data_IF_562823902212
#
_entry.id   IF_562823902212
#
_cell.length_a   1.000
_cell.length_b   1.000
_cell.length_c   1.000
_cell.angle_alpha   90.00
_cell.angle_beta   90.00
_cell.angle_gamma   90.00
#
_symmetry.space_group_name_H-M   'P 1'
#
loop_
_entity.id
_entity.type
_entity.pdbx_description
1 polymer ?
#
# COMPACT_ATOMS: atom_id res chain seq x y z
N UNK A 1 -1.68 -35.79 0.90
CA UNK A 1 -1.62 -35.48 2.88
C UNK A 1 -2.58 -34.55 3.12
N UNK A 2 -3.45 -35.02 4.36
CA UNK A 2 -4.31 -34.25 4.53
C UNK A 2 -3.96 -33.14 5.33
N UNK A 3 -3.77 -31.53 4.89
CA UNK A 3 -3.49 -30.82 5.52
C UNK A 3 -3.79 -30.66 7.12
N UNK A 4 -2.90 -30.46 7.79
CA UNK A 4 -3.44 -30.34 9.76
C UNK A 4 -4.55 -28.92 10.02
N UNK A 5 -5.71 -29.12 10.12
CA UNK A 5 -6.44 -28.68 10.45
C UNK A 5 -6.31 -27.14 11.52
N UNK A 6 -5.23 -27.86 12.57
CA UNK A 6 -4.56 -27.04 13.56
C UNK A 6 -3.51 -26.11 13.26
N UNK A 7 -2.85 -26.66 11.88
CA UNK A 7 -1.63 -25.67 11.52
C UNK A 7 -2.44 -24.35 10.59
N UNK A 8 -3.18 -25.09 9.94
CA UNK A 8 -4.02 -23.76 9.20
C UNK A 8 -4.45 -22.75 10.26
N UNK A 9 -5.25 -23.22 11.28
CA UNK A 9 -5.58 -22.15 12.53
C UNK A 9 -4.57 -21.55 13.14
N UNK A 10 -3.26 -21.36 13.44
CA UNK A 10 -2.02 -21.47 14.03
C UNK A 10 -1.61 -20.53 12.94
N UNK A 11 -1.32 -20.47 11.48
CA UNK A 11 -1.29 -19.99 11.03
C UNK A 11 -2.01 -18.64 10.56
N UNK A 12 -3.19 -18.79 10.07
CA UNK A 12 -4.27 -17.85 10.21
C UNK A 12 -4.44 -16.78 11.26
N UNK A 13 -3.88 -17.14 12.81
CA UNK A 13 -4.01 -16.18 13.71
C UNK A 13 -2.67 -15.64 13.71
N UNK A 14 -1.72 -16.18 13.31
CA UNK A 14 -0.08 -15.65 13.37
C UNK A 14 -0.42 -14.48 12.01
N UNK A 15 -1.41 -14.65 10.99
CA UNK A 15 -1.35 -13.43 9.81
C UNK A 15 -2.38 -12.20 10.68
N UNK A 16 -3.32 -12.91 11.26
CA UNK A 16 -4.25 -12.13 11.64
C UNK A 16 -2.97 -10.68 12.58
N UNK A 17 -2.99 -11.36 13.39
CA UNK A 17 -1.76 -10.67 14.73
C UNK A 17 -0.84 -9.45 13.76
N UNK A 18 0.40 -10.57 12.74
CA UNK A 18 1.06 -9.48 11.92
C UNK A 18 0.14 -8.75 11.10
N UNK A 19 -0.84 -8.79 10.88
CA UNK A 19 -1.31 -7.52 9.96
C UNK A 19 -2.09 -6.29 10.92
N UNK A 20 -2.26 -6.77 12.11
CA UNK A 20 -3.55 -5.72 13.05
C UNK A 20 -2.11 -5.21 13.63
N UNK A 21 -0.74 -5.57 13.79
CA UNK A 21 0.43 -5.16 14.18
C UNK A 21 0.90 -4.15 13.39
N UNK A 22 0.81 -4.35 12.35
CA UNK A 22 1.14 -3.18 11.01
C UNK A 22 0.32 -2.32 11.02
N UNK A 23 -1.15 -2.35 11.04
CA UNK A 23 -2.32 -1.02 11.24
C UNK A 23 -2.63 -0.60 12.51
N UNK A 24 -1.72 -1.17 13.61
CA UNK A 24 -2.31 -0.56 14.54
C UNK A 24 -0.87 0.32 15.22
N UNK A 25 -1.50 1.86 15.25
CA UNK A 25 -0.59 2.73 15.59
C UNK A 25 0.19 2.82 17.35
N UNK A 26 -0.26 2.29 17.99
CA UNK A 26 0.37 2.02 19.60
C UNK A 26 1.21 0.48 19.19
N UNK A 27 0.75 -0.55 18.40
CA UNK A 27 1.71 -2.19 18.68
C UNK A 27 3.37 -1.55 17.88
N UNK A 28 2.95 -0.52 17.34
CA UNK A 28 4.59 -0.36 16.97
C UNK A 28 5.76 0.44 17.77
N UNK A 29 5.20 0.79 18.45
CA UNK A 29 6.09 1.69 19.43
C UNK A 29 6.37 0.45 20.34
N UNK A 30 5.57 -0.38 21.32
CA UNK A 30 5.98 -0.71 22.61
C UNK A 30 6.68 -2.21 22.03
N UNK A 31 7.83 -2.52 22.61
CA UNK A 31 8.77 -3.74 22.46
C UNK A 31 8.12 -5.15 22.83
N UNK A 32 6.98 -5.22 23.73
CA UNK A 32 6.08 -6.28 23.87
C UNK A 32 5.57 -6.74 22.89
N UNK A 33 4.78 -6.02 21.68
CA UNK A 33 4.44 -6.32 20.84
C UNK A 33 4.85 -6.44 19.32
N UNK A 34 6.41 -5.66 19.32
CA UNK A 34 7.11 -6.58 18.27
C UNK A 34 7.75 -7.59 18.75
N UNK A 35 7.96 -7.82 19.85
CA UNK A 35 8.31 -9.67 20.77
C UNK A 35 7.15 -10.34 19.94
N UNK A 36 5.67 -10.18 20.13
CA UNK A 36 4.84 -10.57 19.60
C UNK A 36 4.64 -11.16 18.25
N UNK A 37 5.01 -9.78 17.57
CA UNK A 37 5.39 -10.10 15.90
C UNK A 37 6.59 -10.92 15.57
N UNK A 38 7.50 -11.08 15.96
CA UNK A 38 8.42 -11.61 16.11
C UNK A 38 8.35 -12.95 16.08
N UNK A 39 7.20 -13.56 17.18
CA UNK A 39 6.89 -14.77 18.03
C UNK A 39 5.85 -15.19 16.98
N UNK A 40 5.02 -14.59 15.86
CA UNK A 40 3.99 -15.25 15.65
C UNK A 40 4.17 -15.04 13.96
N UNK A 41 5.15 -14.23 13.29
CA UNK A 41 6.01 -15.05 12.39
C UNK A 41 6.86 -16.03 12.40
N UNK A 42 7.53 -16.30 13.81
CA UNK A 42 8.27 -17.41 13.87
C UNK A 42 7.27 -18.84 13.40
N UNK A 43 6.34 -18.61 14.62
CA UNK A 43 5.15 -19.44 14.21
C UNK A 43 4.17 -19.76 12.61
N UNK A 44 4.14 -18.56 12.10
CA UNK A 44 4.27 -18.93 11.04
C UNK A 44 4.75 -19.66 10.14
N UNK A 45 5.67 -19.46 10.21
CA UNK A 45 7.33 -19.93 9.39
C UNK A 45 7.23 -21.32 9.47
N UNK A 46 7.37 -21.63 10.66
CA UNK A 46 7.29 -23.46 11.22
C UNK A 46 6.28 -23.80 10.53
N UNK A 47 4.68 -23.43 10.97
CA UNK A 47 3.78 -23.92 9.98
C UNK A 47 3.89 -24.05 8.22
N UNK A 48 4.15 -22.74 8.13
CA UNK A 48 4.46 -22.56 6.49
C UNK A 48 5.27 -23.59 5.71
N UNK A 49 6.97 -24.42 6.54
CA UNK A 49 7.68 -25.21 5.90
C UNK A 49 7.30 -26.11 5.77
N UNK A 50 6.04 -26.67 6.96
CA UNK A 50 4.91 -27.81 7.26
C UNK A 50 4.37 -28.41 6.11
N UNK A 51 3.79 -27.06 5.76
CA UNK A 51 3.19 -27.07 4.71
C UNK A 51 3.38 -26.73 3.43
N UNK A 52 4.88 -27.09 2.93
CA UNK A 52 5.57 -26.72 1.88
C UNK A 52 5.94 -25.58 1.35
N UNK A 53 6.33 -24.31 1.93
CA UNK A 53 6.72 -23.29 1.58
C UNK A 53 8.07 -23.60 0.66
N UNK A 54 7.53 -23.11 -0.17
CA UNK A 54 9.02 -23.16 -1.51
C UNK A 54 9.39 -21.65 -1.65
N UNK A 55 10.69 -21.63 -1.41
CA UNK A 55 10.99 -20.18 -1.63
C UNK A 55 12.03 -19.84 -3.27
N UNK A 56 11.59 -19.48 -4.05
CA UNK A 56 11.99 -18.98 -5.82
C UNK A 56 13.09 -18.18 -5.59
N UNK A 57 14.13 -17.91 -6.71
CA UNK A 57 14.92 -17.19 -6.92
C UNK A 57 14.66 -15.91 -6.42
N UNK A 58 13.90 -15.38 -6.68
CA UNK A 58 13.55 -13.63 -6.13
C UNK A 58 13.45 -13.62 -4.38
N UNK A 59 13.07 -14.34 -3.79
CA UNK A 59 12.74 -14.66 -2.69
C UNK A 59 14.25 -14.72 -1.65
N UNK A 60 15.03 -15.01 -2.16
CA UNK A 60 16.33 -16.11 -2.19
C UNK A 60 17.18 -14.26 -2.39
N UNK A 61 17.14 -13.37 -3.27
CA UNK A 61 17.38 -12.05 -3.78
C UNK A 61 17.07 -11.53 -2.78
N UNK A 62 15.85 -10.99 -2.39
CA UNK A 62 15.08 -10.14 -1.28
C UNK A 62 15.53 -10.58 -0.18
N UNK A 63 16.38 -11.91 0.40
CA UNK A 63 16.68 -12.32 1.79
C UNK A 63 18.31 -11.81 1.46
N UNK A 64 18.94 -11.57 0.44
CA UNK A 64 19.58 -11.03 0.42
C UNK A 64 20.12 -9.66 0.11
N UNK A 65 18.71 -8.76 -0.11
CA UNK A 65 18.76 -7.38 0.75
C UNK A 65 18.33 -7.07 1.99
N UNK A 66 18.13 -8.24 2.67
CA UNK A 66 17.68 -7.73 3.88
C UNK A 66 19.04 -7.70 4.42
N UNK A 67 19.87 -8.89 4.12
CA UNK A 67 21.48 -9.17 4.46
C UNK A 67 22.26 -7.29 4.17
N UNK A 68 22.07 -7.03 3.14
CA UNK A 68 22.76 -5.80 2.63
C UNK A 68 22.08 -4.74 3.81
N UNK A 69 20.84 -4.60 4.15
CA UNK A 69 20.05 -3.45 4.77
C UNK A 69 20.63 -3.77 6.23
N UNK A 70 20.99 -5.20 6.95
CA UNK A 70 21.54 -5.05 8.05
C UNK A 70 23.65 -4.78 7.53
N UNK A 71 23.81 -5.06 7.42
CA UNK A 71 25.14 -4.61 6.81
C UNK A 71 25.55 -3.06 6.62
N UNK A 72 24.57 -2.47 6.03
CA UNK A 72 24.74 -1.01 5.87
C UNK A 72 24.12 -0.50 7.26
N UNK A 73 23.67 -0.55 7.58
CA UNK A 73 22.51 -0.35 9.22
C UNK A 73 23.96 -0.37 10.69
N UNK A 74 24.31 -1.54 10.42
CA UNK A 74 25.73 -2.10 11.16
C UNK A 74 26.67 -0.85 11.20
N UNK A 75 27.18 -0.13 9.95
CA UNK A 75 27.95 0.21 9.51
C UNK A 75 27.66 1.48 9.75
N UNK A 76 26.48 2.12 9.31
CA UNK A 76 26.40 3.38 9.96
C UNK A 76 26.26 4.18 11.01
N UNK A 77 25.57 2.93 11.92
CA UNK A 77 25.49 3.26 13.22
C UNK A 77 26.51 2.68 14.50
N UNK A 78 28.06 2.38 13.57
CA UNK A 78 28.97 1.98 14.15
C UNK A 78 28.81 0.59 15.31
N UNK A 79 27.50 -0.17 15.19
CA UNK A 79 27.51 -1.22 15.96
C UNK A 79 26.53 -2.10 15.78
N UNK A 80 25.75 -3.29 16.57
CA UNK A 80 24.22 -3.66 16.45
C UNK A 80 23.41 -3.32 17.29
N UNK A 81 23.49 -1.70 17.95
CA UNK A 81 22.36 -1.41 18.36
C UNK A 81 21.01 -0.69 17.75
N UNK A 82 21.61 -0.42 16.93
CA UNK A 82 20.30 -0.29 15.96
C UNK A 82 19.64 -0.91 14.83
N UNK A 83 20.35 -2.05 14.92
CA UNK A 83 19.73 -3.26 14.00
C UNK A 83 18.68 -3.69 13.67
N UNK A 84 17.75 -2.96 14.27
CA UNK A 84 16.12 -2.93 14.06
C UNK A 84 15.64 -1.49 13.90
N UNK A 85 16.51 -0.70 13.40
CA UNK A 85 15.87 0.89 13.01
C UNK A 85 15.59 0.25 11.33
N UNK A 86 16.07 -0.22 10.84
CA UNK A 86 15.53 -0.32 9.40
C UNK A 86 14.05 -1.58 8.95
N UNK A 87 13.32 -1.83 10.10
CA UNK A 87 12.47 -3.07 10.37
C UNK A 87 11.77 -2.88 9.05
N UNK A 88 11.28 -2.00 8.28
CA UNK A 88 10.25 -1.54 7.62
C UNK A 88 11.07 -2.56 6.46
N UNK A 89 12.35 -2.99 6.06
CA UNK A 89 12.42 -3.41 4.91
C UNK A 89 12.73 -5.05 5.26
N UNK A 90 12.49 -5.31 6.39
CA UNK A 90 12.49 -6.74 6.74
C UNK A 90 11.29 -7.45 6.75
N UNK A 91 10.28 -6.48 7.16
CA UNK A 91 9.07 -6.45 7.16
C UNK A 91 8.15 -7.07 6.12
N UNK A 92 8.60 -5.86 4.90
CA UNK A 92 8.44 -5.99 3.49
C UNK A 92 8.70 -7.16 3.45
N UNK A 93 10.11 -7.94 2.72
CA UNK A 93 10.57 -9.48 2.37
C UNK A 93 9.68 -9.99 3.02
N UNK A 94 9.40 -10.64 4.34
CA UNK A 94 8.39 -10.97 5.12
C UNK A 94 7.21 -11.13 4.33
N UNK A 95 6.53 -10.12 4.04
CA UNK A 95 4.80 -9.91 3.82
C UNK A 95 4.83 -10.43 2.27
N UNK A 96 6.49 -10.72 1.57
CA UNK A 96 6.39 -10.99 0.31
C UNK A 96 6.50 -12.23 -0.07
N UNK A 97 7.31 -12.95 0.99
CA UNK A 97 7.26 -14.31 1.40
C UNK A 97 6.23 -14.92 1.36
N UNK A 98 5.21 -14.29 2.52
CA UNK A 98 3.87 -14.66 3.07
C UNK A 98 3.10 -14.44 1.99
N UNK A 99 2.75 -13.53 1.03
CA UNK A 99 2.21 -13.23 0.09
C UNK A 99 2.25 -14.67 -1.32
N UNK A 100 3.48 -15.31 -1.50
CA UNK A 100 4.03 -16.17 -2.17
C UNK A 100 3.25 -17.56 -1.95
N UNK A 101 3.84 -17.37 -0.57
CA UNK A 101 2.85 -18.97 -0.07
C UNK A 101 1.30 -19.23 0.27
N UNK A 102 0.97 -18.06 0.32
CA UNK A 102 -0.79 -17.96 -0.07
C UNK A 102 -1.29 -17.46 -1.19
N UNK A 103 -0.71 -17.73 -2.30
CA UNK A 103 -0.71 -17.67 -3.69
C UNK A 103 -1.75 -19.16 -4.14
N UNK A 104 -3.14 -19.45 -4.49
CA UNK A 104 -4.35 -20.23 -4.56
C UNK A 104 -4.98 -20.13 -3.47
N UNK A 105 -4.07 -19.72 -2.34
CA UNK A 105 -4.69 -20.53 -0.65
C UNK A 105 -5.55 -18.86 -0.09
N UNK A 106 -5.65 -17.70 -0.80
CA UNK A 106 -6.10 -16.71 -0.24
C UNK A 106 -7.24 -16.92 0.68
N UNK A 107 -8.19 -17.68 0.18
CA UNK A 107 -9.82 -17.92 0.82
C UNK A 107 -9.94 -18.39 1.80
N UNK A 108 -8.59 -18.73 2.54
CA UNK A 108 -8.31 -18.77 4.15
C UNK A 108 -8.24 -17.81 5.02
N UNK A 109 -7.76 -17.31 4.50
CA UNK A 109 -7.63 -15.41 5.31
C UNK A 109 -8.88 -14.27 4.89
N UNK A 110 -9.82 -14.75 4.33
CA UNK A 110 -10.81 -13.89 3.92
C UNK A 110 -11.65 -13.24 4.78
N UNK A 111 -11.65 -13.95 6.35
CA UNK A 111 -11.98 -13.65 7.87
C UNK A 111 -11.59 -12.59 8.20
N UNK A 112 -10.06 -11.96 7.14
CA UNK A 112 -9.38 -10.91 8.23
C UNK A 112 -9.53 -9.73 7.63
N UNK A 113 -10.73 -9.32 6.42
CA UNK A 113 -10.76 -8.60 5.90
C UNK A 113 -11.51 -7.58 6.57
N UNK A 114 -12.82 -7.96 7.04
CA UNK A 114 -13.89 -7.68 8.35
C UNK A 114 -13.29 -7.29 9.23
N UNK A 115 -11.85 -7.85 9.67
CA UNK A 115 -12.00 -7.59 11.11
C UNK A 115 -10.64 -6.72 11.17
N UNK A 116 -10.02 -6.48 9.94
CA UNK A 116 -8.75 -5.18 10.03
C UNK A 116 -9.83 -3.94 9.31
N UNK A 117 -10.89 -4.06 8.41
CA UNK A 117 -11.89 -2.77 8.23
C UNK A 117 -12.37 -2.23 9.96
N UNK A 118 -12.64 -2.87 10.95
CA UNK A 118 -13.20 -2.90 11.77
C UNK A 118 -12.18 -1.85 12.80
N UNK A 119 -10.85 -2.19 12.96
CA UNK A 119 -9.59 -1.85 13.60
C UNK A 119 -9.84 -0.52 13.25
N UNK A 120 -9.55 -0.36 11.47
CA UNK A 120 -9.34 0.94 10.71
C UNK A 120 -10.20 1.79 11.31
N UNK A 121 -11.93 1.18 11.17
CA UNK A 121 -12.73 2.19 11.40
C UNK A 121 -12.28 2.88 12.83
N UNK A 122 -12.25 1.92 13.71
CA UNK A 122 -11.44 2.79 15.05
C UNK A 122 -10.75 3.57 15.46
N UNK A 123 -9.44 3.55 14.73
CA UNK A 123 -8.16 4.26 14.49
C UNK A 123 -8.71 5.39 13.64
N UNK A 124 -9.37 5.34 12.72
CA UNK A 124 -9.66 6.78 11.67
C UNK A 124 -10.75 7.95 12.69
N UNK A 125 -12.13 7.27 13.24
CA UNK A 125 -12.47 7.93 13.90
C UNK A 125 -11.69 8.61 15.24
N UNK A 126 -11.06 7.94 15.67
CA UNK A 126 -10.48 8.09 17.07
C UNK A 126 -9.18 9.41 16.20
N UNK A 127 -8.32 8.97 15.68
CA UNK A 127 -7.14 9.84 15.28
C UNK A 127 -8.38 10.92 14.61
N UNK A 128 -9.03 11.55 13.49
CA UNK A 128 -10.41 11.80 13.08
C UNK A 128 -10.70 13.38 13.79
N UNK A 129 -10.97 12.59 15.48
CA UNK A 129 -12.09 13.33 16.30
C UNK A 129 -10.64 14.17 16.85
N UNK A 130 -9.60 13.34 17.01
CA UNK A 130 -8.22 14.26 17.87
C UNK A 130 -8.03 15.29 16.99
N UNK A 131 -7.36 15.26 16.09
CA UNK A 131 -7.02 16.16 14.96
C UNK A 131 -8.02 17.51 14.77
N UNK A 132 -9.45 16.76 14.42
CA UNK A 132 -10.87 17.70 14.85
C UNK A 132 -10.42 18.71 15.95
N UNK A 133 -10.54 18.06 17.32
CA UNK A 133 -10.13 19.06 18.44
C UNK A 133 -9.29 20.02 18.47
N UNK A 134 -7.99 18.99 17.64
CA UNK A 134 -6.82 20.02 17.96
C UNK A 134 -6.08 19.47 16.84
N UNK A 135 -5.90 20.69 15.58
CA UNK A 135 -5.28 20.43 14.18
C UNK A 135 -3.91 20.42 14.69
N UNK A 136 -3.13 21.25 15.86
CA UNK A 136 -1.73 21.16 16.05
C UNK A 136 -1.39 19.53 16.08
N UNK A 137 -2.21 18.45 16.10
CA UNK A 137 -1.76 16.97 16.80
C UNK A 137 -1.11 16.64 15.17
N UNK A 138 -2.04 16.97 14.21
CA UNK A 138 -1.94 16.63 12.60
C UNK A 138 -0.44 16.90 12.40
N UNK A 139 0.07 17.84 12.68
CA UNK A 139 1.84 18.17 12.73
C UNK A 139 2.69 17.28 13.40
N UNK A 140 2.40 17.58 14.93
CA UNK A 140 3.20 16.47 15.86
C UNK A 140 3.35 15.34 15.51
N UNK A 141 2.21 14.53 14.58
CA UNK A 141 2.18 13.22 14.32
C UNK A 141 3.38 12.74 13.17
N UNK A 142 3.80 14.01 12.38
CA UNK A 142 4.90 13.80 11.40
C UNK A 142 6.32 13.91 12.04
N UNK A 143 6.38 15.05 13.13
CA UNK A 143 8.00 14.83 13.62
C UNK A 143 7.91 13.91 14.76
N UNK A 144 9.41 13.39 14.47
CA UNK A 144 9.79 12.36 15.32
C UNK A 144 10.55 13.03 16.81
N UNK A 145 8.98 13.32 17.39
CA UNK A 145 9.31 14.02 18.66
C UNK A 145 8.92 12.86 19.34
N UNK A 146 9.34 12.99 20.87
CA UNK A 146 8.96 11.92 21.96
C UNK A 146 7.37 12.39 22.57
N UNK A 147 6.62 13.34 21.94
CA UNK A 147 5.15 13.53 22.51
C UNK A 147 4.55 12.90 21.73
N UNK A 148 5.20 11.97 20.17
CA UNK A 148 4.08 11.56 19.44
C UNK A 148 3.86 9.97 19.88
N UNK A 149 5.01 9.27 20.39
CA UNK A 149 4.79 8.21 21.30
C UNK A 149 3.28 8.67 22.11
N UNK A 150 3.14 9.19 22.93
CA UNK A 150 1.91 8.88 23.58
C UNK A 150 0.61 9.26 22.95
N UNK A 151 0.61 9.83 21.73
CA UNK A 151 -0.95 10.00 20.40
C UNK A 151 -0.58 8.28 19.82
N UNK A 152 0.34 7.80 19.45
CA UNK A 152 0.56 6.29 19.13
C UNK A 152 -0.28 5.32 19.99
N UNK A 153 0.55 5.76 21.01
CA UNK A 153 -0.35 4.76 22.50
C UNK A 153 -1.70 5.22 22.67
N UNK A 154 -1.93 6.04 22.61
CA UNK A 154 -3.96 6.39 22.42
C UNK A 154 -4.50 5.51 20.83
N UNK A 155 -3.63 5.34 20.48
CA UNK A 155 -4.41 4.80 18.64
C UNK A 155 -4.66 5.80 17.96
N UNK A 156 -3.69 6.85 18.40
CA UNK A 156 -4.20 7.88 16.98
C UNK A 156 -2.67 7.75 15.87
N UNK A 157 -3.49 7.66 15.08
CA UNK A 157 -2.50 7.29 13.63
C UNK A 157 -2.56 8.73 13.18
N UNK A 158 -0.76 8.57 12.29
CA UNK A 158 -0.65 9.43 11.35
C UNK A 158 -1.07 9.32 9.71
N UNK A 159 0.20 9.66 9.37
CA UNK A 159 -0.06 9.17 7.58
C UNK A 159 0.28 8.32 7.73
N UNK A 160 1.15 7.35 8.03
CA UNK A 160 1.22 6.23 8.44
C UNK A 160 0.21 4.98 8.24
N UNK A 161 -0.82 5.61 8.78
CA UNK A 161 -2.27 5.07 9.16
C UNK A 161 -3.06 4.88 7.94
N UNK A 162 -2.92 6.19 7.47
CA UNK A 162 -3.93 6.86 6.48
C UNK A 162 -3.05 6.54 5.14
N UNK A 163 -1.49 6.41 5.08
CA UNK A 163 -1.62 6.07 3.27
C UNK A 163 -1.76 5.07 2.64
N UNK A 164 -1.42 3.88 3.31
CA UNK A 164 -1.93 2.28 2.80
C UNK A 164 -3.82 2.35 2.39
N UNK A 165 -4.02 3.17 3.53
CA UNK A 165 -5.62 3.06 2.56
C UNK A 165 -5.91 4.24 1.61
N UNK A 166 -5.37 5.07 1.25
CA UNK A 166 -5.24 6.03 0.21
C UNK A 166 -5.05 4.70 -1.07
N UNK A 167 -3.99 4.53 -0.78
CA UNK A 167 -3.58 3.01 -1.81
C UNK A 167 -3.84 1.92 -2.40
N UNK A 168 -5.32 1.73 -1.35
CA UNK A 168 -5.93 0.46 -0.97
C UNK A 168 -7.60 0.84 -1.35
N UNK A 169 -7.63 2.33 -1.45
CA UNK A 169 -8.72 2.52 -1.58
C UNK A 169 -9.62 2.07 -3.43
N UNK A 170 -8.67 2.11 -4.26
CA UNK A 170 -9.77 1.82 -5.37
C UNK A 170 -10.45 0.03 -5.41
N UNK A 171 -9.38 -0.67 -4.56
CA UNK A 171 -10.08 -1.92 -4.20
C UNK A 171 -10.97 -2.18 -3.21
N UNK A 172 -11.16 -1.21 -2.33
CA UNK A 172 -12.07 -1.63 -1.13
C UNK A 172 -13.24 -0.81 -1.80
N UNK A 173 -13.29 0.35 -2.08
CA UNK A 173 -14.33 1.00 -2.68
C UNK A 173 -15.04 -0.35 -3.75
N UNK A 174 -14.06 -0.95 -4.45
CA UNK A 174 -14.76 -2.28 -5.46
C UNK A 174 -15.37 -3.57 -4.61
N UNK A 175 -14.34 -3.69 -3.75
CA UNK A 175 -15.07 -4.53 -2.86
C UNK A 175 -16.28 -4.25 -2.34
N UNK A 176 -16.87 -3.27 -1.73
CA UNK A 176 -17.76 -2.69 -0.98
C UNK A 176 -19.18 -2.98 -2.00
N UNK A 177 -19.26 -2.60 -3.00
CA UNK A 177 -19.82 -2.85 -4.18
C UNK A 177 -20.32 -4.02 -4.57
N UNK A 178 -19.52 -4.92 -4.52
CA UNK A 178 -19.67 -6.99 -4.47
C UNK A 178 -20.23 -7.07 -3.26
N UNK A 179 -19.63 -6.44 -1.96
CA UNK A 179 -19.76 -7.03 -0.71
C UNK A 179 -21.66 -7.31 -0.64
N UNK A 180 -22.22 -5.61 -1.47
CA UNK A 180 -23.54 -5.11 -0.88
C UNK A 180 -24.41 -6.22 -1.87
N UNK A 181 -24.05 -6.84 -2.90
CA UNK A 181 -24.55 -7.66 -3.65
C UNK A 181 -24.62 -9.04 -3.00
N UNK A 182 -23.43 -9.79 -2.17
CA UNK A 182 -23.14 -10.66 -2.09
C UNK A 182 -23.03 -11.05 -0.48
N UNK A 183 -22.82 -10.28 0.17
CA UNK A 183 -22.52 -10.09 2.32
C UNK A 183 -22.38 -8.96 2.57
N UNK A 184 -24.14 -8.38 2.51
CA UNK A 184 -24.36 -7.26 3.53
C UNK A 184 -24.26 -6.60 4.20
N UNK A 185 -23.51 -7.82 5.27
CA UNK A 185 -22.93 -7.05 6.82
C UNK A 185 -21.81 -6.32 6.13
N UNK A 186 -20.95 -7.31 5.00
CA UNK A 186 -19.25 -7.00 4.85
C UNK A 186 -19.75 -5.62 4.01
N UNK A 187 -20.84 -5.13 3.23
CA UNK A 187 -20.92 -3.65 2.45
C UNK A 187 -21.22 -2.64 3.55
N UNK A 188 -21.92 -3.10 5.04
CA UNK A 188 -22.09 -2.58 6.31
C UNK A 188 -20.85 -1.99 6.52
N UNK A 189 -19.72 -3.02 7.00
CA UNK A 189 -18.51 -2.44 7.39
C UNK A 189 -17.60 -1.19 7.00
N UNK A 190 -17.80 -2.04 5.65
CA UNK A 190 -16.79 -1.55 4.25
C UNK A 190 -17.61 0.11 4.41
N UNK A 191 -18.60 0.45 4.11
CA UNK A 191 -19.32 1.58 4.06
C UNK A 191 -19.23 2.67 5.66
N UNK A 192 -18.96 2.04 7.47
CA UNK A 192 -18.21 2.50 7.76
C UNK A 192 -17.03 2.72 7.74
N UNK A 193 -16.06 2.09 7.08
CA UNK A 193 -14.67 2.29 6.85
C UNK A 193 -14.76 3.24 6.02
N UNK A 194 -14.99 3.69 4.96
CA UNK A 194 -15.33 4.56 4.51
C UNK A 194 -15.77 6.16 4.46
N UNK A 195 -16.68 6.30 5.20
CA UNK A 195 -17.32 7.38 6.17
C UNK A 195 -15.87 7.66 7.20
N UNK A 196 -15.47 6.63 7.70
CA UNK A 196 -14.14 6.72 8.56
C UNK A 196 -13.47 7.34 8.11
N UNK A 197 -12.55 7.09 6.51
CA UNK A 197 -11.92 7.00 5.89
C UNK A 197 -12.00 9.07 5.62
N UNK A 198 -13.07 9.09 5.05
CA UNK A 198 -13.18 10.76 4.35
C UNK A 198 -13.23 11.48 5.51
N UNK A 199 -13.94 10.98 6.63
CA UNK A 199 -13.75 12.05 8.06
C UNK A 199 -11.75 12.35 7.99
N UNK A 200 -11.50 11.03 8.11
CA UNK A 200 -9.93 11.29 8.76
C UNK A 200 -9.02 12.13 7.41
N UNK A 201 -9.38 11.69 6.25
CA UNK A 201 -8.45 12.59 4.80
C UNK A 201 -8.69 13.96 5.07
N UNK A 202 -10.40 14.84 5.37
CA UNK A 202 -10.34 15.75 5.60
C UNK A 202 -10.57 16.39 6.67
N UNK A 203 -9.51 15.85 7.74
CA UNK A 203 -9.46 16.51 9.03
C UNK A 203 -7.73 16.42 9.00
N UNK A 204 -7.32 15.46 8.70
CA UNK A 204 -5.66 14.81 8.81
C UNK A 204 -4.70 16.12 8.12
N UNK A 205 -4.91 16.76 7.25
CA UNK A 205 -4.29 18.05 6.81
C UNK A 205 -2.84 17.45 6.10
N UNK A 206 -2.93 16.37 5.66
CA UNK A 206 -1.98 15.59 4.76
C UNK A 206 -2.36 15.78 3.51
N UNK A 207 -1.48 16.73 3.04
CA UNK A 207 -1.86 16.93 1.53
C UNK A 207 -1.51 15.69 0.87
N UNK A 208 -0.70 14.80 1.05
CA UNK A 208 -0.61 13.40 0.04
C UNK A 208 -1.81 12.74 0.44
N UNK A 209 -2.51 12.63 0.96
CA UNK A 209 -3.68 11.65 1.37
C UNK A 209 -4.36 12.64 0.82
N UNK A 210 -4.91 13.74 0.83
CA UNK A 210 -5.96 14.36 -0.23
C UNK A 210 -5.91 14.17 -1.60
N UNK A 211 -4.51 14.27 -1.82
CA UNK A 211 -3.67 14.39 -3.77
C UNK A 211 -4.11 12.77 -3.54
N UNK A 212 -3.44 11.79 -3.22
CA UNK A 212 -3.70 10.64 -3.36
C UNK A 212 -5.69 9.92 -3.43
N UNK A 213 -6.31 10.40 -2.99
CA UNK A 213 -7.81 9.84 -2.24
C UNK A 213 -8.37 11.17 -3.86
N UNK A 214 -8.16 11.93 -3.78
CA UNK A 214 -8.77 12.60 -5.73
C UNK A 214 -8.21 11.70 -6.60
N UNK A 215 -6.75 11.56 -6.54
CA UNK A 215 -6.25 10.80 -7.79
C UNK A 215 -6.88 9.36 -7.77
N UNK A 216 -7.14 9.12 -6.45
CA UNK A 216 -7.64 7.45 -6.40
C UNK A 216 -9.08 7.72 -6.88
N UNK A 217 -9.71 8.03 -6.98
CA UNK A 217 -11.17 8.60 -7.26
C UNK A 217 -10.96 9.13 -8.72
N UNK A 218 -10.44 9.56 -8.93
CA UNK A 218 -10.23 10.03 -10.70
C UNK A 218 -9.98 9.05 -11.37
N UNK A 219 -9.16 8.06 -11.08
CA UNK A 219 -8.78 6.54 -11.36
C UNK A 219 -9.50 5.59 -11.44
N UNK A 220 -10.99 5.32 -10.51
CA UNK A 220 -12.00 4.61 -10.15
C UNK A 220 -12.84 4.67 -11.82
N UNK A 221 -13.31 6.39 -11.36
CA UNK A 221 -14.17 6.94 -12.47
C UNK A 221 -13.92 6.43 -13.90
N UNK A 222 -12.79 6.57 -14.10
CA UNK A 222 -11.84 6.60 -15.32
C UNK A 222 -11.61 4.94 -15.96
N UNK A 223 -11.52 4.05 -15.16
CA UNK A 223 -11.41 2.95 -15.08
C UNK A 223 -12.43 2.12 -16.06
N UNK A 224 -13.35 2.07 -15.86
CA UNK A 224 -14.39 1.55 -16.42
C UNK A 224 -14.79 1.49 -18.33
N UNK A 225 -13.54 0.29 -18.53
CA UNK A 225 -14.02 -0.37 -20.25
C UNK A 225 -12.29 0.21 -20.79
N UNK A 226 -11.68 1.01 -19.76
CA UNK A 226 -10.22 1.54 -20.65
C UNK A 226 -9.01 0.57 -20.53
N UNK A 227 -7.70 0.80 -21.43
CA UNK A 227 -6.54 0.68 -21.09
C UNK A 227 -5.91 1.28 -19.55
N UNK A 228 -5.43 0.72 -18.50
CA UNK A 228 -4.88 0.63 -17.60
C UNK A 228 -3.97 2.27 -17.61
N UNK A 229 -3.34 2.35 -19.03
CA UNK A 229 -2.15 3.26 -19.66
C UNK A 229 -3.10 4.71 -19.73
N UNK A 230 -4.39 4.55 -20.74
CA UNK A 230 -5.49 5.52 -21.31
C UNK A 230 -5.67 6.02 -19.61
N UNK A 231 -6.39 5.24 -18.90
CA UNK A 231 -7.09 5.41 -17.33
C UNK A 231 -5.77 6.23 -16.53
N UNK A 232 -4.63 5.90 -16.45
CA UNK A 232 -3.52 7.08 -15.78
C UNK A 232 -2.99 8.07 -16.86
N UNK A 233 -3.01 8.54 -17.74
CA UNK A 233 -2.72 9.79 -18.67
C UNK A 233 -4.39 10.76 -18.17
N UNK A 234 -5.17 10.19 -18.37
CA UNK A 234 -6.78 10.95 -18.40
C UNK A 234 -6.54 11.01 -16.80
N UNK A 235 -6.27 10.48 -16.12
CA UNK A 235 -6.46 11.11 -14.29
C UNK A 235 -5.24 11.88 -14.25
N UNK A 236 -4.13 11.46 -15.19
CA UNK A 236 -3.00 12.78 -14.46
C UNK A 236 -3.19 13.88 -15.53
N UNK A 237 -4.14 14.10 -16.14
CA UNK A 237 -4.64 15.04 -16.60
C UNK A 237 -5.55 16.04 -16.44
N UNK A 238 -6.84 15.14 -16.10
CA UNK A 238 -7.77 15.75 -15.03
C UNK A 238 -7.48 16.06 -13.38
N UNK A 239 -6.11 15.92 -12.85
CA UNK A 239 -5.90 15.92 -11.73
C UNK A 239 -4.86 17.32 -12.07
N UNK A 240 -3.95 17.06 -12.98
CA UNK A 240 -3.84 18.60 -13.52
C UNK A 240 -4.50 20.02 -13.68
N UNK A 241 -5.76 19.58 -14.72
CA UNK A 241 -6.83 20.05 -14.79
C UNK A 241 -6.83 20.95 -13.50
N UNK A 242 -7.37 20.28 -12.44
CA UNK A 242 -8.33 20.33 -11.12
C UNK A 242 -7.12 21.28 -10.58
N UNK A 243 -5.69 20.89 -10.74
CA UNK A 243 -4.93 22.52 -10.01
C UNK A 243 -4.73 23.47 -10.31
N UNK A 244 -5.32 23.27 -11.98
CA UNK A 244 -4.79 25.02 -12.61
C UNK A 244 -5.74 25.60 -12.43
N UNK A 245 -7.34 24.62 -12.41
CA UNK A 245 -8.29 25.27 -11.97
C UNK A 245 -8.54 26.38 -10.66
N UNK A 246 -7.74 25.10 -9.63
CA UNK A 246 -7.90 25.70 -7.86
C UNK A 246 -6.85 27.58 -8.53
N UNK A 247 -5.76 27.03 -9.09
CA UNK A 247 -4.81 28.28 -9.25
C UNK A 247 -5.23 29.49 -10.04
N UNK A 248 -6.06 29.28 -10.94
CA UNK A 248 -6.72 30.25 -12.10
C UNK A 248 -8.00 30.88 -12.14
N UNK A 249 -9.20 29.95 -11.30
CA UNK A 249 -10.56 30.17 -11.68
C UNK A 249 -10.35 30.84 -10.25
N UNK A 250 -11.01 32.21 -9.79
CA UNK A 250 -11.24 32.66 -8.61
C UNK A 250 -12.83 31.90 -7.81
N UNK A 251 -13.50 31.74 -8.77
CA UNK A 251 -14.69 31.42 -8.73
C UNK A 251 -15.20 29.70 -8.36
N UNK A 252 -14.23 28.69 -8.82
CA UNK A 252 -13.97 27.57 -8.54
C UNK A 252 -12.98 27.70 -7.06
N UNK A 253 -12.38 28.09 -6.94
CA UNK A 253 -11.28 28.88 -5.65
C UNK A 253 -12.44 28.35 -4.58
N UNK A 254 -13.07 29.92 -4.63
CA UNK A 254 -13.77 30.34 -3.73
C UNK A 254 -15.26 28.92 -3.03
N UNK A 255 -15.88 28.84 -4.65
CA UNK A 255 -16.65 27.52 -3.85
C UNK A 255 -15.94 26.39 -3.17
N UNK A 256 -15.09 26.57 -3.11
CA UNK A 256 -14.26 24.93 -3.14
C UNK A 256 -14.04 25.37 -1.49
N UNK A 257 -13.34 26.84 -1.09
CA UNK A 257 -13.20 27.25 0.12
C UNK A 257 -14.25 27.10 1.16
N UNK A 258 -15.58 27.85 0.14
CA UNK A 258 -16.60 27.80 1.26
C UNK A 258 -16.89 26.31 1.81
N UNK A 259 -16.79 25.56 0.85
CA UNK A 259 -17.35 24.08 1.05
C UNK A 259 -16.74 23.74 1.95
N UNK A 260 -15.40 23.72 1.69
CA UNK A 260 -14.41 23.05 3.11
C UNK A 260 -13.97 24.16 3.76
N UNK A 261 -14.50 25.29 4.37
CA UNK A 261 -14.42 25.89 5.46
C UNK A 261 -14.25 25.18 6.74
N UNK A 262 -13.48 25.89 7.75
CA UNK A 262 -12.72 25.47 8.86
C UNK A 262 -12.17 24.01 8.50
N UNK A 263 -11.87 23.64 7.28
CA UNK A 263 -11.00 21.87 7.43
C UNK A 263 -9.68 22.25 6.99
N UNK A 264 -8.82 21.06 6.79
CA UNK A 264 -6.93 21.21 6.64
C UNK A 264 -7.39 21.47 5.07
N UNK A 265 -8.34 21.21 4.11
CA UNK A 265 -8.48 20.87 2.52
C UNK A 265 -8.34 22.63 2.56
N UNK A 266 -9.19 23.43 2.95
CA UNK A 266 -9.16 24.86 2.48
C UNK A 266 -7.75 25.95 2.91
N UNK A 267 -7.30 25.42 3.86
CA UNK A 267 -5.95 25.42 4.35
C UNK A 267 -5.22 25.07 3.57
N UNK A 268 -5.02 23.84 3.03
CA UNK A 268 -4.15 23.32 2.05
C UNK A 268 -4.53 24.24 0.29
N UNK A 269 -5.34 24.86 0.20
CA UNK A 269 -5.97 25.27 -0.96
C UNK A 269 -5.34 26.36 -0.57
N UNK A 270 -5.60 27.32 0.06
CA UNK A 270 -4.66 28.60 0.64
C UNK A 270 -2.95 28.36 0.35
N UNK A 271 -2.52 27.73 1.24
CA UNK A 271 -1.32 27.48 1.03
C UNK A 271 -0.65 27.01 -0.28
N UNK A 272 -1.17 26.33 -1.17
CA UNK A 272 -0.70 26.05 -2.55
C UNK A 272 -0.72 27.51 -3.61
N UNK A 273 -2.02 28.21 -3.70
CA UNK A 273 -2.65 29.74 -3.83
C UNK A 273 -1.10 30.90 -3.64
N UNK A 274 -0.46 31.30 -2.30
CA UNK A 274 0.39 31.63 -1.52
C UNK A 274 1.42 31.12 -2.45
N UNK A 275 1.90 29.75 -2.78
CA UNK A 275 3.02 29.47 -3.34
C UNK A 275 3.41 29.40 -4.32
N UNK A 276 2.01 29.54 -5.29
CA UNK A 276 1.68 29.88 -6.71
C UNK A 276 2.35 31.43 -7.04
N UNK A 277 1.99 32.10 -5.92
CA UNK A 277 1.96 34.03 -6.24
C UNK A 277 3.34 34.43 -5.86
N UNK A 278 3.57 33.82 -4.38
CA UNK A 278 5.21 34.09 -4.25
C UNK A 278 6.48 33.71 -5.30
N UNK A 279 6.06 32.52 -6.32
CA UNK A 279 7.16 32.35 -6.98
C UNK A 279 8.17 31.46 -5.74
N UNK A 280 7.78 31.26 -4.57
CA UNK A 280 9.05 30.91 -3.86
C UNK A 280 7.87 29.53 -3.07
N UNK A 281 8.86 28.13 -3.07
CA UNK A 281 8.14 27.02 -2.31
C UNK A 281 8.08 27.83 -0.79
N UNK A 282 7.15 27.83 -0.02
CA UNK A 282 7.33 28.40 1.70
C UNK A 282 6.95 26.88 2.19
N UNK A 283 7.91 26.90 3.58
CA UNK A 283 7.51 25.55 4.41
C UNK A 283 7.27 24.53 3.98
N UNK A 284 7.01 23.52 4.04
CA UNK A 284 6.56 22.05 3.83
C UNK A 284 6.83 21.43 2.29
N UNK A 285 6.99 22.66 1.23
CA UNK A 285 7.14 22.17 0.23
C UNK A 285 8.64 22.34 -0.36
N UNK A 286 9.16 23.51 0.21
CA UNK A 286 10.82 23.50 0.71
C UNK A 286 11.27 22.37 1.05
N UNK A 287 11.30 22.14 2.46
CA UNK A 287 11.83 20.99 2.52
C UNK A 287 11.51 19.87 1.55
N UNK A 288 10.51 19.37 0.80
CA UNK A 288 10.41 18.58 -0.05
C UNK A 288 11.52 18.67 -1.07
N UNK A 289 11.68 19.79 -1.26
CA UNK A 289 11.95 20.24 -2.93
C UNK A 289 13.83 19.96 -2.54
N UNK A 290 14.34 20.27 -1.32
CA UNK A 290 15.59 19.97 -0.94
C UNK A 290 16.15 18.63 -0.74
N UNK A 291 14.85 17.51 -0.02
CA UNK A 291 14.93 16.16 0.38
C UNK A 291 14.94 15.37 -1.19
N UNK A 292 13.97 16.24 -2.32
CA UNK A 292 14.04 15.44 -3.62
C UNK A 292 15.41 15.76 -4.46
N UNK A 293 15.85 16.97 -4.35
CA UNK A 293 17.42 17.06 -5.02
C UNK A 293 18.17 16.45 -4.05
N UNK A 294 18.35 16.39 -3.15
CA UNK A 294 19.40 15.02 -2.39
C UNK A 294 19.28 13.85 -2.98
N UNK A 295 18.02 13.32 -2.86
CA UNK A 295 17.34 11.75 -3.21
C UNK A 295 18.27 11.61 -5.27
N UNK A 296 17.94 12.68 -5.85
CA UNK A 296 18.31 12.56 -7.26
C UNK A 296 19.66 12.92 -7.25
N UNK A 297 20.47 13.84 -6.65
CA UNK A 297 22.25 13.55 -6.64
C UNK A 297 22.45 12.52 -6.08
N UNK A 298 21.91 12.02 -5.25
CA UNK A 298 22.70 11.05 -4.51
C UNK A 298 22.69 9.68 -5.86
N UNK A 299 21.32 9.77 -6.47
CA UNK A 299 20.90 8.35 -7.85
C UNK A 299 21.98 8.59 -8.44
N UNK A 300 22.35 10.06 -8.94
CA UNK A 300 22.95 10.37 -10.41
C UNK A 300 24.83 10.06 -9.63
N UNK A 301 25.17 10.27 -8.51
CA UNK A 301 26.31 9.95 -7.95
C UNK A 301 26.19 8.86 -7.81
N UNK A 302 25.72 7.77 -7.52
CA UNK A 302 26.15 6.67 -6.77
C UNK A 302 24.79 5.72 -7.68
N UNK A 303 25.02 5.67 -9.17
CA UNK A 303 23.36 5.05 -9.96
C UNK A 303 23.55 2.67 -9.43
N UNK A 304 24.54 2.56 -9.68
CA UNK A 304 24.48 0.95 -9.33
C UNK A 304 24.53 0.40 -7.84
N UNK A 305 25.36 1.36 -6.64
CA UNK A 305 25.34 0.62 -5.52
C UNK A 305 24.49 1.73 -4.41
N UNK A 306 24.32 2.76 -4.65
CA UNK A 306 23.30 3.62 -4.04
C UNK A 306 24.88 4.64 -3.20
N UNK A 307 23.72 5.12 -2.07
CA UNK A 307 24.36 6.16 -1.28
C UNK A 307 25.26 5.30 -0.35
N UNK A 308 24.49 3.95 0.13
CA UNK A 308 24.76 3.08 1.34
C UNK A 308 24.97 4.12 2.62
N UNK A 309 25.85 3.46 3.05
CA UNK A 309 26.35 4.35 4.26
C UNK A 309 26.97 6.24 4.44
N UNK A 310 27.49 6.43 3.09
CA UNK A 310 28.65 7.07 3.02
C UNK A 310 27.46 9.14 2.64
N UNK A 311 25.69 8.54 2.05
CA UNK A 311 24.77 9.65 1.80
C UNK A 311 23.42 9.42 2.11
N UNK A 312 22.94 10.08 3.06
CA UNK A 312 21.58 9.17 3.01
C UNK A 312 20.88 9.79 1.79
N UNK A 313 19.67 8.63 1.58
CA UNK A 313 18.64 9.14 0.25
C UNK A 313 17.67 10.23 0.22
N UNK A 314 17.58 11.00 1.86
CA UNK A 314 16.62 11.91 1.67
C UNK A 314 15.06 11.88 1.79
N UNK A 315 15.05 10.47 2.68
CA UNK A 315 14.02 10.37 3.22
C UNK A 315 12.73 10.66 2.84
N UNK A 316 12.22 11.54 2.07
CA UNK A 316 11.39 11.63 1.55
C UNK A 316 9.93 10.92 0.54
N UNK A 317 10.86 10.05 -0.30
CA UNK A 317 10.21 8.89 -1.14
C UNK A 317 10.38 7.66 -0.67
N UNK A 318 9.55 6.98 -0.82
CA UNK A 318 10.27 5.51 -0.66
C UNK A 318 10.77 4.69 -1.52
N UNK A 319 10.38 5.18 -2.80
CA UNK A 319 10.95 4.46 -4.35
C UNK A 319 12.20 5.05 -4.33
N UNK A 320 12.88 6.15 -4.82
CA UNK A 320 13.92 7.55 -4.89
C UNK A 320 14.78 7.18 -3.67
N UNK A 321 14.01 7.02 -2.11
CA UNK A 321 15.02 6.28 -1.01
C UNK A 321 15.65 5.16 -1.21
N UNK A 322 14.84 4.40 -2.35
CA UNK A 322 15.67 2.73 -2.01
C UNK A 322 16.41 3.01 -3.55
N UNK A 323 16.08 3.79 -4.61
CA UNK A 323 17.11 3.95 -5.67
C UNK A 323 18.75 5.17 -5.37
N UNK A 324 18.62 5.50 -4.14
CA UNK A 324 19.43 6.43 -3.37
C UNK A 324 20.01 6.26 -2.49
N UNK A 325 19.52 4.72 -1.74
CA UNK A 325 20.75 4.58 -0.90
C UNK A 325 21.27 2.97 -1.00
N UNK A 326 20.18 2.52 -1.91
CA UNK A 326 21.16 0.56 -1.83
C UNK A 326 21.14 0.95 -3.64
N UNK A 327 21.24 1.74 -4.88
CA UNK A 327 21.10 1.53 -6.08
C UNK A 327 20.15 1.13 -6.78
N UNK A 328 20.46 0.41 -7.80
CA UNK A 328 19.45 -0.17 -8.58
C UNK A 328 19.11 -1.68 -8.23
N UNK A 329 20.05 -2.49 -6.81
CA UNK A 329 19.64 -3.60 -6.79
C UNK A 329 18.13 -3.39 -5.64
N UNK A 330 18.66 -2.17 -4.85
CA UNK A 330 17.24 -2.32 -3.99
C UNK A 330 15.84 -1.29 -4.67
N UNK A 331 16.15 -0.54 -5.28
CA UNK A 331 15.31 -0.21 -6.25
C UNK A 331 14.43 -1.42 -7.40
N UNK A 332 15.16 -2.21 -7.54
CA UNK A 332 14.64 -3.63 -8.71
C UNK A 332 13.91 -4.72 -7.01
N UNK A 333 14.24 -4.40 -6.36
CA UNK A 333 13.82 -5.28 -5.57
C UNK A 333 12.41 -4.72 -4.63
N UNK A 334 12.79 -3.23 -4.83
CA UNK A 334 10.97 -2.86 -4.37
C UNK A 334 10.17 -2.97 -4.78
N UNK A 335 10.64 -2.38 -6.49
CA UNK A 335 9.62 -2.72 -7.33
C UNK A 335 9.12 -4.14 -8.08
N UNK A 336 10.30 -4.83 -7.83
CA UNK A 336 9.76 -6.20 -8.08
C UNK A 336 8.59 -7.00 -6.92
N UNK A 337 9.18 -6.20 -5.40
CA UNK A 337 8.20 -6.79 -4.70
C UNK A 337 6.85 -6.09 -4.78
N UNK A 338 6.43 -5.24 -4.97
CA UNK A 338 4.95 -4.38 -4.87
C UNK A 338 4.28 -4.96 -6.28
N UNK A 339 5.38 -4.66 -7.56
CA UNK A 339 4.84 -5.40 -8.86
C UNK A 339 4.69 -6.54 -8.79
N UNK A 340 4.74 -7.48 -7.96
CA UNK A 340 4.04 -8.99 -7.83
C UNK A 340 3.13 -9.18 -7.86
N UNK A 341 2.55 -8.45 -6.78
CA UNK A 341 0.24 -8.36 -7.07
C UNK A 341 0.02 -8.90 -8.13
N UNK A 342 0.20 -7.37 -9.06
CA UNK A 342 -0.91 -7.00 -9.64
C UNK A 342 -0.05 -7.80 -10.92
N UNK A 343 1.07 -8.36 -11.15
CA UNK A 343 1.34 -9.10 -11.89
C UNK A 343 0.91 -10.27 -12.23
N UNK A 344 1.01 -11.17 -10.91
CA UNK A 344 0.02 -12.47 -10.81
C UNK A 344 -1.25 -12.17 -11.45
N UNK A 345 -2.02 -11.29 -11.08
CA UNK A 345 -3.15 -11.23 -11.86
C UNK A 345 -3.33 -10.47 -13.40
N UNK A 346 -2.69 -10.28 -13.95
CA UNK A 346 -2.37 -9.62 -15.54
C UNK A 346 -2.28 -10.79 -16.01
N UNK A 347 -1.45 -11.66 -15.53
CA UNK A 347 -1.17 -13.03 -16.26
C UNK A 347 -2.70 -13.79 -16.89
N UNK A 348 -3.16 -13.41 -15.60
CA UNK A 348 -4.66 -14.59 -15.91
C UNK A 348 -5.58 -13.49 -16.75
N UNK A 349 -5.71 -13.54 -18.26
CA UNK A 349 -6.80 -13.13 -18.93
C UNK A 349 -7.81 -12.99 -18.63
N UNK A 350 -8.65 -14.38 -17.79
CA UNK A 350 -10.26 -14.36 -17.25
C UNK A 350 -10.34 -12.87 -16.28
N UNK A 351 -9.51 -12.52 -15.65
CA UNK A 351 -9.91 -11.37 -15.15
C UNK A 351 -9.65 -10.46 -15.13
N UNK A 352 -10.23 -9.51 -16.09
CA UNK A 352 -10.08 -8.44 -17.16
C UNK A 352 -10.51 -6.79 -15.99
N UNK A 353 -11.21 -7.55 -15.39
CA UNK A 353 -11.77 -6.69 -13.84
C UNK A 353 -10.48 -6.24 -12.72
N UNK A 354 -10.36 -7.37 -12.29
CA UNK A 354 -9.56 -7.67 -11.50
C UNK A 354 -8.00 -7.05 -11.71
N UNK A 355 -7.54 -7.31 -12.91
CA UNK A 355 -5.94 -6.70 -13.56
C UNK A 355 -6.23 -5.19 -13.63
N UNK A 356 -6.94 -4.77 -14.35
CA UNK A 356 -7.54 -3.47 -14.51
C UNK A 356 -7.55 -2.70 -12.63
N UNK A 357 -8.19 -3.24 -11.75
CA UNK A 357 -8.11 -2.71 -10.60
C UNK A 357 -6.53 -2.91 -9.64
N UNK A 358 -5.76 -3.95 -10.10
CA UNK A 358 -4.70 -4.28 -9.61
C UNK A 358 -3.61 -3.26 -10.35
N UNK A 359 -3.56 -2.75 -11.96
CA UNK A 359 -3.36 -1.73 -12.24
C UNK A 359 -3.56 -0.71 -11.83
N UNK A 360 -4.76 -0.15 -11.56
CA UNK A 360 -5.26 1.01 -10.77
C UNK A 360 -4.71 0.87 -9.51
N UNK A 361 -4.78 -0.01 -8.43
CA UNK A 361 -3.82 0.09 -7.16
C UNK A 361 -2.20 0.38 -7.16
N UNK A 362 -1.70 -0.32 -8.46
CA UNK A 362 -0.21 0.26 -8.53
C UNK A 362 0.10 1.56 -9.01
N UNK A 363 -0.53 1.74 -10.03
CA UNK A 363 -0.67 3.36 -10.34
C UNK A 363 -0.71 4.46 -9.16
N UNK A 364 -1.58 4.04 -8.29
CA UNK A 364 -1.73 5.12 -7.00
C UNK A 364 -0.66 4.72 -5.58
N UNK A 365 -0.23 3.43 -6.23
CA UNK A 365 0.75 2.92 -5.29
C UNK A 365 2.31 4.01 -5.36
N UNK A 366 2.84 3.78 -7.15
CA UNK A 366 3.41 4.43 -7.31
C UNK A 366 3.27 5.75 -7.04
N UNK A 367 2.43 6.29 -7.41
CA UNK A 367 2.23 8.19 -6.75
C UNK A 367 2.88 8.31 -5.26
N UNK A 368 2.06 7.44 -4.29
CA UNK A 368 2.12 7.83 -2.91
C UNK A 368 4.04 7.28 -2.92
N UNK A 369 4.69 6.21 -3.20
CA UNK A 369 5.68 5.98 -2.81
C UNK A 369 6.64 7.04 -3.46
N UNK A 370 6.41 7.97 -4.59
CA UNK A 370 7.50 8.82 -4.94
C UNK A 370 7.13 9.73 -4.20
N UNK A 371 6.15 9.95 -3.76
CA UNK A 371 5.94 11.42 -2.68
C UNK A 371 6.26 11.33 -1.30
N UNK A 372 6.17 9.65 -0.55
CA UNK A 372 6.40 9.55 0.76
C UNK A 372 6.94 8.40 0.86
N UNK A 373 7.29 8.00 2.16
CA UNK A 373 8.17 7.27 2.97
C UNK A 373 7.15 6.15 3.37
N UNK A 374 7.60 4.75 3.00
CA UNK A 374 6.41 3.73 3.36
C UNK A 374 6.54 3.01 4.90
N UNK A 375 5.90 3.36 5.42
CA UNK A 375 5.05 2.65 6.43
C UNK A 375 5.06 1.00 6.94
N UNK A 376 5.02 0.56 8.14
CA UNK A 376 4.54 -0.63 8.51
C UNK A 376 3.08 -1.18 7.89
N UNK A 377 2.29 -0.04 8.21
CA UNK A 377 0.93 -0.35 7.85
C UNK A 377 0.85 -0.38 6.61
N UNK A 378 1.31 0.46 5.55
CA UNK A 378 1.58 -0.17 3.84
C UNK A 378 1.87 -0.77 3.57
N UNK A 379 2.68 -1.96 4.17
CA UNK A 379 3.35 -3.10 3.76
C UNK A 379 2.04 -3.90 4.40
N UNK A 380 1.52 -4.14 5.41
CA UNK A 380 0.08 -5.46 5.33
C UNK A 380 -0.72 -5.16 5.11
N UNK A 381 -0.94 -3.49 4.62
CA UNK A 381 -2.29 -3.21 3.66
C UNK A 381 -2.38 -3.81 2.42
N UNK A 382 -0.91 -3.24 1.62
CA UNK A 382 -1.03 -3.35 0.14
C UNK A 382 -0.58 -4.61 -0.08
N UNK A 383 0.70 -5.53 0.35
CA UNK A 383 1.53 -6.44 0.46
C UNK A 383 0.34 -7.86 0.43
N UNK A 384 -0.47 -7.52 1.50
CA UNK A 384 -1.17 -8.35 2.13
C UNK A 384 -2.79 -8.50 2.17
N UNK A 385 -3.07 -6.91 2.35
CA UNK A 385 -4.93 -7.04 2.42
C UNK A 385 -5.40 -7.23 1.31
N UNK A 386 -4.60 -6.28 0.43
CA UNK A 386 -5.14 -6.22 -1.14
C UNK A 386 -5.01 -7.34 -1.88
N UNK A 387 -4.27 -8.39 -1.93
CA UNK A 387 -4.49 -9.71 -2.49
C UNK A 387 -5.68 -10.41 -2.16
N UNK A 388 -5.93 -10.42 -0.92
CA UNK A 388 -7.13 -11.16 -0.24
C UNK A 388 -8.60 -10.31 -0.68
N UNK A 389 -8.51 -9.13 -0.81
CA UNK A 389 -9.73 -8.55 -1.53
C UNK A 389 -10.01 -8.61 -2.90
N UNK A 390 -9.38 -8.79 -3.72
CA UNK A 390 -8.79 -9.28 -5.17
C UNK A 390 -9.17 -10.93 -4.90
N UNK A 391 -9.23 -11.59 -4.50
CA UNK A 391 -9.25 -13.04 -4.33
C UNK A 391 -11.28 -13.04 -4.16
N UNK A 392 -11.56 -12.26 -2.62
CA UNK A 392 -12.94 -11.92 -2.53
C UNK A 392 -13.55 -11.31 -3.57
N UNK A 393 -13.59 -10.68 -4.46
CA UNK A 393 -13.96 -9.98 -4.97
C UNK A 393 -14.04 -11.20 -6.28
N UNK A 394 -13.25 -12.06 -6.83
CA UNK A 394 -13.04 -13.38 -7.70
C UNK A 394 -14.37 -14.26 -7.25
N UNK A 395 -14.20 -14.95 -5.88
CA UNK A 395 -15.24 -15.58 -5.26
C UNK A 395 -16.99 -14.66 -5.61
N UNK A 396 -16.77 -13.98 -5.16
CA UNK A 396 -18.11 -13.29 -5.42
C UNK A 396 -18.46 -12.72 -6.53
N UNK A 397 -18.02 -12.78 -7.36
CA UNK A 397 -18.44 -12.58 -9.30
C UNK A 397 -18.43 -14.20 -9.27
N UNK A 398 -18.84 -15.13 -9.29
CA UNK A 398 -18.64 -16.46 -9.81
C UNK A 398 -17.69 -16.75 -10.93
N UNK A 399 -16.45 -16.12 -10.52
CA UNK A 399 -15.46 -16.07 -11.59
C UNK A 399 -15.03 -17.66 -11.80
N UNK A 400 -15.17 -18.08 -10.50
CA UNK A 400 -14.41 -19.17 -10.34
C UNK A 400 -14.98 -20.60 -10.94
N UNK A 401 -16.44 -20.75 -10.65
CA UNK A 401 -17.22 -21.23 -11.47
C UNK A 401 -17.34 -21.58 -12.53
N UNK A 402 -17.29 -20.63 -13.52
CA UNK A 402 -17.47 -20.35 -14.95
C UNK A 402 -16.40 -20.76 -15.63
N UNK A 403 -15.32 -20.49 -14.61
CA UNK A 403 -13.70 -20.95 -15.51
C UNK A 403 -13.49 -22.31 -15.10
N UNK A 404 -13.66 -23.02 -14.29
CA UNK A 404 -13.44 -24.79 -14.53
C UNK A 404 -14.49 -25.24 -15.77
N UNK A 405 -15.31 -24.54 -15.86
CA UNK A 405 -16.08 -25.25 -17.27
C UNK A 405 -15.43 -25.23 -18.25
N UNK A 406 -14.84 -23.73 -18.43
CA UNK A 406 -14.59 -22.99 -19.79
C UNK A 406 -13.14 -23.85 -19.69
N UNK A 407 -12.27 -24.05 -18.29
CA UNK A 407 -11.43 -24.88 -19.28
C UNK A 407 -11.23 -26.25 -19.35
N UNK A 408 -12.74 -26.74 -18.70
CA UNK A 408 -13.12 -28.32 -19.41
C UNK A 408 -13.15 -28.30 -20.93
N UNK A 409 -13.59 -27.05 -21.68
CA UNK A 409 -14.76 -27.32 -22.73
C UNK A 409 -12.68 -27.01 -24.06
N UNK A 410 -11.90 -26.17 -23.16
CA UNK A 410 -10.95 -25.67 -24.18
C UNK A 410 -10.19 -26.72 -24.24
N UNK A 411 -9.83 -27.63 -22.78
CA UNK A 411 -9.07 -28.61 -22.88
C UNK A 411 -10.13 -29.97 -23.39
N UNK A 412 -10.98 -30.21 -23.63
CA UNK A 412 -11.51 -31.23 -24.84
C UNK A 412 -11.67 -30.64 -26.10
N UNK A 413 -11.70 -29.14 -26.18
CA UNK A 413 -11.00 -29.23 -27.91
C UNK A 413 -9.61 -29.18 -28.38
N UNK A 414 -9.11 -28.87 -27.43
CA UNK A 414 -7.57 -28.90 -28.13
C UNK A 414 -7.36 -30.86 -27.72
N UNK A 415 -8.01 -31.69 -26.90
CA UNK A 415 -7.92 -32.73 -27.49
C UNK A 415 -8.39 -33.47 -28.75
N UNK A 416 -9.02 -32.77 -29.26
CA UNK A 416 -10.37 -33.07 -30.52
C UNK A 416 -9.69 -32.60 -31.87
N UNK A 417 -8.97 -31.90 -31.59
CA UNK A 417 -8.08 -31.76 -33.01
C UNK A 417 -7.45 -32.41 -33.43
N UNK A 418 -7.32 -32.74 -35.08
CA UNK A 418 -6.77 -34.31 -35.30
C UNK A 418 -5.57 -33.37 -35.46
N UNK A 419 -4.37 -34.50 -35.37
CA UNK A 419 -2.85 -34.19 -35.96
C UNK A 419 -2.78 -34.76 -37.29
N UNK A 420 -3.00 -33.70 -38.09
CA UNK A 420 -2.54 -33.35 -39.40
C UNK A 420 -1.57 -33.33 -39.34
N UNK A 421 -0.48 -34.42 -39.47
CA UNK A 421 1.19 -34.55 -39.77
C UNK A 421 0.99 -34.37 -41.58
N UNK A 422 2.07 -33.53 -41.60
CA UNK A 422 2.41 -33.04 -42.70
C UNK A 422 2.78 -34.17 -43.86
N UNK A 423 2.06 -34.41 -45.29
CA UNK A 423 2.66 -35.43 -46.07
C UNK A 423 3.85 -34.97 -46.91
N UNK A 424 4.55 -35.58 -46.08
CA UNK A 424 6.33 -35.66 -46.56
C UNK A 424 6.12 -36.06 -48.48
N UNK A 425 6.05 -34.80 -49.20
CA UNK A 425 6.07 -35.68 -50.10
C UNK A 425 8.11 -35.27 -50.63
#
# INVERSE_FOLDING_TARGET
MQESKALVRVQQISVLYLVIWTISPFMEIDMIWRIGAFAAFGLWLICAISRGLHLERIHLLALGFVVLVVIVNIIENNGFSKILRPIQYYVMVLFFIMGHFYRGKWKELFFIVPIILIFLIYFNFKSASTVMNDPTIARLLVRNDEEIYTYLRQGIGGYGLLYPQVVTFPVLVMWIFKAYRNKRMYSLIGIAWLVSFVLFVINANYSIAITGSVFSLIILLFYKGHSAGLAFVVSVGLFITLMLMILNLDGFRNMLLEFFDGTAVAKKINDLVASSESGAAEGSINDRVIAYQGTINTIFRFPIIGGLWWESGGGHSALGGMFAQYGIFGGYIFCKIFYTVPNYYKKEYRFKQIRNIANANLVVLLFVSLLDSVSYSFLGMVLFVTPILYENIIEWDGLTANNEEELKVEKEEVKNVPVTLPKTT
#
